data_IF_901834842455
#
_entry.id   IF_901834842455
#
_cell.length_a   1.000
_cell.length_b   1.000
_cell.length_c   1.000
_cell.angle_alpha   90.00
_cell.angle_beta   90.00
_cell.angle_gamma   90.00
#
_symmetry.space_group_name_H-M   'P 1'
#
loop_
_entity.id
_entity.type
_entity.pdbx_description
1 polymer ?
#
# COMPACT_ATOMS: atom_id res chain seq x y z
N UNK A 1 -45.32 -14.02 -20.25
CA UNK A 1 -44.02 -13.48 -21.32
C UNK A 1 -43.24 -14.35 -22.43
N UNK A 2 -43.46 -13.85 -23.37
CA UNK A 2 -43.57 -14.72 -24.58
C UNK A 2 -41.58 -15.33 -24.69
N UNK A 3 -40.98 -16.17 -24.70
CA UNK A 3 -39.56 -16.65 -24.71
C UNK A 3 -39.33 -15.57 -26.07
N UNK A 4 -39.61 -15.10 -27.42
CA UNK A 4 -39.24 -14.30 -28.36
C UNK A 4 -39.05 -12.91 -27.60
N UNK A 5 -39.94 -12.69 -26.82
CA UNK A 5 -39.44 -11.46 -26.44
C UNK A 5 -38.68 -10.58 -25.53
N UNK A 6 -38.55 -12.19 -24.62
CA UNK A 6 -37.07 -11.99 -23.83
C UNK A 6 -36.02 -12.16 -24.61
N UNK A 7 -36.27 -12.53 -25.41
CA UNK A 7 -34.62 -12.51 -26.53
C UNK A 7 -34.48 -11.07 -27.32
N UNK A 8 -35.42 -10.32 -27.56
CA UNK A 8 -35.71 -9.42 -28.11
C UNK A 8 -34.72 -8.18 -27.08
N UNK A 9 -35.52 -8.47 -25.91
CA UNK A 9 -34.98 -7.27 -24.86
C UNK A 9 -33.70 -7.61 -24.48
N UNK A 10 -33.40 -9.12 -24.13
CA UNK A 10 -31.62 -9.01 -23.94
C UNK A 10 -30.59 -8.79 -25.23
N UNK A 11 -31.32 -9.00 -26.54
CA UNK A 11 -30.10 -8.39 -27.83
C UNK A 11 -30.43 -6.80 -27.47
N UNK A 12 -31.76 -6.09 -26.99
CA UNK A 12 -31.62 -4.61 -27.21
C UNK A 12 -30.46 -4.16 -25.56
N UNK A 13 -31.18 -4.62 -24.65
CA UNK A 13 -29.70 -4.32 -23.74
C UNK A 13 -28.16 -4.21 -23.97
N UNK A 14 -28.10 -5.85 -24.74
CA UNK A 14 -26.39 -6.10 -25.10
C UNK A 14 -26.23 -4.80 -26.25
N UNK A 15 -27.53 -4.04 -27.09
CA UNK A 15 -26.76 -3.44 -27.74
C UNK A 15 -26.40 -1.57 -27.23
N UNK A 16 -27.21 -1.74 -26.38
CA UNK A 16 -27.18 -0.50 -25.39
C UNK A 16 -26.35 -0.67 -24.62
N UNK A 17 -25.70 -1.49 -23.80
CA UNK A 17 -23.95 -2.04 -23.42
C UNK A 17 -22.90 -1.56 -24.00
N UNK A 18 -22.91 -1.98 -25.50
CA UNK A 18 -22.27 -1.74 -26.36
C UNK A 18 -22.28 -0.04 -26.96
N UNK A 19 -23.20 0.06 -26.72
CA UNK A 19 -23.14 1.79 -26.92
C UNK A 19 -22.47 2.47 -25.85
N UNK A 20 -22.79 2.30 -24.51
CA UNK A 20 -22.81 2.99 -23.09
C UNK A 20 -21.05 2.39 -22.97
N UNK A 21 -20.58 1.12 -23.20
CA UNK A 21 -18.72 0.90 -23.57
C UNK A 21 -18.04 2.16 -24.29
N UNK A 22 -18.96 2.31 -25.89
CA UNK A 22 -18.29 3.05 -26.20
C UNK A 22 -18.25 4.84 -25.97
N UNK A 23 -19.21 4.99 -25.47
CA UNK A 23 -19.66 6.55 -24.79
C UNK A 23 -18.53 6.87 -23.93
N UNK A 24 -18.17 5.86 -22.91
CA UNK A 24 -17.73 5.70 -21.68
C UNK A 24 -16.23 5.67 -21.97
N UNK A 25 -15.75 5.09 -23.43
CA UNK A 25 -14.21 5.20 -23.75
C UNK A 25 -14.15 6.26 -24.36
N UNK A 26 -14.58 6.76 -24.93
CA UNK A 26 -14.56 8.46 -25.20
C UNK A 26 -14.74 9.31 -24.45
N UNK A 27 -15.53 8.96 -22.95
CA UNK A 27 -15.56 9.99 -22.00
C UNK A 27 -13.71 9.72 -21.19
N UNK A 28 -13.51 8.21 -21.23
CA UNK A 28 -12.33 8.66 -21.01
C UNK A 28 -11.02 8.90 -21.19
N UNK A 29 -11.12 9.11 -22.36
CA UNK A 29 -10.12 9.75 -23.76
C UNK A 29 -10.12 11.23 -23.28
N UNK A 30 -11.71 11.89 -23.48
CA UNK A 30 -11.63 12.99 -23.30
C UNK A 30 -10.81 13.86 -21.76
N UNK A 31 -11.06 12.60 -20.38
CA UNK A 31 -10.34 13.57 -19.17
C UNK A 31 -9.12 13.29 -19.30
N UNK A 32 -8.53 12.21 -20.04
CA UNK A 32 -6.61 11.58 -20.14
C UNK A 32 -6.27 13.02 -21.43
N UNK A 33 -6.66 13.25 -22.20
CA UNK A 33 -6.29 14.78 -22.62
C UNK A 33 -6.53 15.92 -21.85
N UNK A 34 -7.67 15.94 -21.14
CA UNK A 34 -7.27 17.06 -20.46
C UNK A 34 -6.54 17.35 -19.23
N UNK A 35 -6.45 16.17 -18.73
CA UNK A 35 -5.26 15.79 -17.64
C UNK A 35 -3.96 16.03 -18.31
N UNK A 36 -3.65 15.70 -19.33
CA UNK A 36 -2.56 15.95 -19.63
C UNK A 36 -2.29 17.25 -20.33
N UNK A 37 -3.36 18.02 -21.27
CA UNK A 37 -3.39 19.69 -21.07
C UNK A 37 -2.87 20.24 -19.83
N UNK A 38 -3.42 20.00 -18.74
CA UNK A 38 -3.79 20.97 -17.49
C UNK A 38 -2.20 20.64 -17.04
N UNK A 39 -1.58 19.34 -17.50
CA UNK A 39 0.16 19.22 -16.90
C UNK A 39 0.75 19.95 -18.03
N UNK A 40 0.64 19.93 -18.92
CA UNK A 40 1.68 21.11 -19.45
C UNK A 40 0.98 22.24 -19.59
N UNK A 41 0.12 23.03 -19.13
CA UNK A 41 -0.08 24.38 -18.77
C UNK A 41 0.30 24.63 -17.06
N UNK A 42 0.79 23.32 -16.54
CA UNK A 42 1.61 23.92 -14.83
C UNK A 42 2.73 24.46 -15.34
N UNK A 43 2.79 25.77 -14.91
CA UNK A 43 4.52 26.48 -14.72
C UNK A 43 5.52 25.34 -13.97
N UNK A 44 6.42 24.86 -14.75
CA UNK A 44 7.73 24.42 -13.46
C UNK A 44 8.14 25.34 -12.21
N UNK A 45 7.61 25.13 -11.64
CA UNK A 45 7.76 26.12 -10.75
C UNK A 45 9.03 25.59 -9.70
N UNK A 46 10.09 26.06 -9.69
CA UNK A 46 11.51 25.80 -8.53
C UNK A 46 12.21 24.98 -8.69
N UNK A 47 13.42 25.88 -9.74
CA UNK A 47 14.44 25.44 -9.78
C UNK A 47 14.78 27.38 -9.28
N UNK A 48 15.76 27.35 -7.73
CA UNK A 48 16.10 28.97 -7.60
C UNK A 48 17.67 28.81 -8.53
N UNK A 49 18.09 29.42 -9.53
CA UNK A 49 18.98 29.84 -10.34
C UNK A 49 19.77 30.85 -9.48
N UNK A 50 20.57 30.53 -8.06
CA UNK A 50 21.36 31.42 -7.38
C UNK A 50 22.00 32.26 -8.43
N UNK A 51 22.06 33.10 -8.94
CA UNK A 51 22.88 34.17 -9.73
C UNK A 51 23.67 34.92 -8.74
N UNK A 52 25.09 35.25 -8.36
CA UNK A 52 25.85 36.37 -7.60
C UNK A 52 27.20 36.58 -8.44
N UNK A 53 26.98 37.56 -9.08
CA UNK A 53 27.86 38.45 -9.47
C UNK A 53 27.92 39.82 -10.00
N UNK A 54 28.51 40.33 -9.06
CA UNK A 54 29.81 41.50 -8.98
C UNK A 54 29.98 42.35 -7.73
N UNK A 55 31.46 42.69 -7.38
CA UNK A 55 32.28 42.74 -7.79
C UNK A 55 33.78 42.62 -6.53
N UNK A 56 35.29 42.87 -7.33
CA UNK A 56 36.34 42.48 -5.59
C UNK A 56 36.69 43.81 -5.40
N UNK A 57 36.99 43.69 -4.24
CA UNK A 57 37.65 45.16 -3.33
C UNK A 57 38.72 44.09 -3.36
N UNK A 58 39.83 45.32 -3.66
CA UNK A 58 41.79 45.16 -3.01
C UNK A 58 41.85 45.56 -2.61
N UNK A 59 43.69 44.77 -1.62
CA UNK A 59 44.48 44.79 -0.83
C UNK A 59 44.35 44.76 0.45
N UNK A 60 45.19 44.16 1.00
CA UNK A 60 45.92 44.77 1.98
C UNK A 60 47.13 43.20 2.04
N UNK A 61 48.67 43.56 1.79
CA UNK A 61 49.85 43.44 1.33
C UNK A 61 50.30 42.50 2.92
N UNK A 62 50.93 41.36 2.67
CA UNK A 62 52.28 41.15 3.16
C UNK A 62 52.36 40.00 4.26
N UNK A 63 53.01 39.15 4.61
CA UNK A 63 54.02 38.01 4.02
C UNK A 63 54.31 37.13 5.07
N UNK A 64 54.45 36.21 4.01
CA UNK A 64 55.09 35.10 5.20
C UNK A 64 55.82 34.90 5.26
N UNK A 65 56.57 34.00 6.11
CA UNK A 65 57.41 32.88 5.89
C UNK A 65 56.80 31.36 5.97
N UNK A 66 57.70 30.31 4.88
CA UNK A 66 57.42 29.29 5.07
C UNK A 66 58.17 28.38 5.67
N UNK A 67 57.96 27.25 6.39
CA UNK A 67 58.65 26.55 6.86
C UNK A 67 58.43 24.91 6.37
N UNK A 68 59.06 24.25 5.60
CA UNK A 68 58.78 22.79 5.14
C UNK A 68 59.73 21.90 6.45
N UNK A 69 58.71 20.76 6.83
CA UNK A 69 59.20 19.54 7.05
C UNK A 69 58.42 18.73 6.77
N UNK A 70 58.78 18.09 6.46
CA UNK A 70 57.90 16.54 5.89
C UNK A 70 58.69 15.89 6.76
N UNK A 71 58.36 14.84 6.99
CA UNK A 71 58.97 13.32 7.09
C UNK A 71 58.41 12.24 8.19
N UNK A 72 57.76 11.23 7.52
CA UNK A 72 58.04 9.70 8.28
C UNK A 72 56.97 9.41 9.35
N UNK A 73 55.98 8.85 8.97
CA UNK A 73 55.54 7.38 9.72
C UNK A 73 55.77 7.73 11.34
N UNK A 74 54.21 6.94 11.82
CA UNK A 74 54.46 5.70 12.66
C UNK A 74 53.23 5.15 12.96
N UNK A 75 52.47 4.11 12.82
CA UNK A 75 51.06 3.71 13.83
C UNK A 75 51.91 3.03 14.91
N UNK A 76 51.46 2.95 16.25
CA UNK A 76 50.43 2.17 15.91
C UNK A 76 49.60 2.43 17.41
N UNK A 77 48.61 1.47 17.35
CA UNK A 77 47.76 1.07 18.87
C UNK A 77 46.23 1.18 19.08
N UNK A 78 45.64 1.05 19.27
CA UNK A 78 44.39 0.55 20.04
C UNK A 78 44.17 1.65 20.98
N UNK A 79 42.79 1.94 21.13
CA UNK A 79 42.24 1.87 22.18
C UNK A 79 40.53 1.91 22.38
N UNK A 80 40.30 1.22 22.62
CA UNK A 80 38.69 0.50 22.99
C UNK A 80 37.60 2.10 23.56
N UNK A 81 36.68 2.24 23.05
CA UNK A 81 35.73 3.22 23.61
C UNK A 81 35.05 1.93 24.26
N UNK A 82 35.67 2.33 25.95
CA UNK A 82 34.56 1.64 26.85
C UNK A 82 33.49 2.77 27.31
N UNK A 83 32.49 2.24 27.46
CA UNK A 83 30.97 2.66 27.70
C UNK A 83 31.43 3.26 29.31
N UNK A 84 30.82 4.23 29.34
CA UNK A 84 30.15 4.85 30.63
C UNK A 84 29.26 4.27 31.33
N UNK A 85 28.97 3.51 32.44
CA UNK A 85 28.02 3.17 32.67
C UNK A 85 27.21 4.49 33.93
N UNK A 86 26.15 4.54 33.09
CA UNK A 86 25.07 6.00 33.77
C UNK A 86 24.43 5.80 35.69
N UNK A 87 25.00 6.64 36.23
CA UNK A 87 24.85 6.18 37.49
C UNK A 87 23.11 6.60 38.09
N UNK A 88 22.57 6.08 39.08
CA UNK A 88 21.10 5.95 39.57
C UNK A 88 20.92 7.31 39.96
N UNK A 89 19.21 7.81 39.71
CA UNK A 89 19.41 9.37 40.64
C UNK A 89 17.68 8.47 41.32
N UNK A 90 17.94 9.26 41.98
CA UNK A 90 17.24 8.49 44.01
C UNK A 90 15.81 9.33 43.08
N UNK A 91 15.25 8.49 44.13
CA UNK A 91 13.54 8.01 44.23
C UNK A 91 12.84 9.03 45.20
N UNK A 92 12.05 9.88 44.69
CA UNK A 92 11.68 11.31 45.57
C UNK A 92 9.77 10.68 45.94
N UNK A 93 9.81 9.99 46.48
CA UNK A 93 8.23 9.77 47.22
C UNK A 93 7.41 11.29 47.68
N UNK A 94 6.62 11.96 47.46
CA UNK A 94 5.61 12.65 47.79
C UNK A 94 3.92 12.56 47.99
N UNK A 95 3.42 12.58 49.02
CA UNK A 95 1.97 11.75 49.23
C UNK A 95 0.86 12.90 48.49
N UNK A 96 -0.27 12.39 48.03
CA UNK A 96 -1.27 13.16 48.02
C UNK A 96 -2.11 13.89 49.05
N UNK A 97 -2.15 14.99 48.74
CA UNK A 97 -3.44 15.49 49.63
C UNK A 97 -5.01 15.14 49.11
N UNK A 98 -5.43 14.53 49.92
CA UNK A 98 -7.18 14.67 49.97
C UNK A 98 -7.90 15.94 50.50
N UNK A 99 -8.96 16.47 50.03
CA UNK A 99 -9.64 17.05 50.61
C UNK A 99 -11.24 16.99 49.37
N UNK A 100 -11.98 16.91 50.78
CA UNK A 100 -13.19 16.95 50.37
C UNK A 100 -13.52 18.24 49.83
N UNK A 101 -14.56 18.78 49.07
CA UNK A 101 -15.66 19.56 48.72
C UNK A 101 -17.26 19.02 48.45
N UNK A 102 -18.11 18.82 48.53
CA UNK A 102 -19.79 18.32 48.10
C UNK A 102 -20.44 19.66 47.83
N UNK A 103 -21.48 19.05 46.43
CA UNK A 103 -22.49 19.29 46.63
C UNK A 103 -22.65 20.44 45.31
N UNK A 104 -23.83 20.36 44.46
CA UNK A 104 -25.35 19.41 44.36
C UNK A 104 -25.69 18.58 43.03
N UNK A 105 -26.26 17.59 43.01
CA UNK A 105 -26.76 16.86 42.05
C UNK A 105 -27.96 17.56 41.29
N UNK A 106 -27.51 17.63 40.14
CA UNK A 106 -29.02 18.03 39.07
C UNK A 106 -28.69 16.78 37.64
N UNK A 107 -29.34 16.70 37.02
CA UNK A 107 -29.79 15.54 36.19
C UNK A 107 -28.85 14.91 34.95
N UNK A 108 -28.17 14.00 34.66
CA UNK A 108 -28.08 13.08 32.85
C UNK A 108 -28.72 13.68 31.80
N UNK A 109 -26.86 13.80 31.50
CA UNK A 109 -27.08 13.60 30.08
C UNK A 109 -25.83 13.99 29.39
N UNK A 110 -24.73 13.58 28.72
CA UNK A 110 -24.60 13.39 27.11
C UNK A 110 -24.17 11.84 26.92
N UNK A 111 -24.27 11.59 25.89
CA UNK A 111 -23.40 10.18 24.63
C UNK A 111 -22.85 9.46 25.82
N UNK A 112 -23.14 7.94 25.83
CA UNK A 112 -22.79 6.94 25.36
C UNK A 112 -21.53 7.02 24.50
N UNK A 113 -19.73 6.71 24.12
CA UNK A 113 -18.79 6.39 23.65
C UNK A 113 -19.32 4.86 23.60
N UNK A 114 -19.97 3.96 22.83
CA UNK A 114 -20.05 2.98 22.55
C UNK A 114 -18.48 2.44 22.14
N UNK A 115 -18.25 2.42 23.24
CA UNK A 115 -16.90 1.26 23.14
C UNK A 115 -17.04 0.23 22.26
N UNK A 116 -16.75 -0.18 20.93
CA UNK A 116 -16.93 -1.60 20.16
C UNK A 116 -15.66 -2.55 21.14
N UNK A 117 -16.48 -3.29 21.32
CA UNK A 117 -15.74 -4.52 22.35
C UNK A 117 -14.65 -5.38 21.35
N UNK A 118 -13.67 -5.73 21.90
CA UNK A 118 -12.81 -6.68 21.84
C UNK A 118 -13.36 -7.93 21.54
N UNK A 119 -13.91 -8.45 20.25
CA UNK A 119 -13.74 -9.80 20.20
C UNK A 119 -13.13 -10.60 19.18
N UNK A 120 -12.45 -10.92 20.32
CA UNK A 120 -11.65 -12.55 20.44
C UNK A 120 -12.63 -13.73 20.23
N UNK A 121 -13.55 -13.29 19.15
CA UNK A 121 -14.40 -14.82 18.81
C UNK A 121 -14.14 -15.24 17.35
N UNK A 122 -13.97 -16.50 16.86
CA UNK A 122 -13.54 -16.54 15.35
C UNK A 122 -15.40 -16.12 14.65
N UNK A 123 -14.95 -15.52 13.68
CA UNK A 123 -15.94 -14.54 13.34
C UNK A 123 -16.55 -15.33 12.14
N UNK A 124 -17.98 -15.43 12.12
CA UNK A 124 -18.47 -15.82 10.86
C UNK A 124 -17.39 -15.38 9.13
N UNK A 125 -17.76 -16.58 8.50
CA UNK A 125 -16.71 -16.52 7.15
C UNK A 125 -17.41 -15.18 6.89
N UNK A 126 -16.72 -14.22 7.19
CA UNK A 126 -17.23 -12.54 6.51
C UNK A 126 -17.64 -12.68 5.05
N UNK A 127 -18.51 -13.17 4.27
CA UNK A 127 -18.70 -12.37 3.16
C UNK A 127 -18.77 -11.28 2.50
N UNK A 128 -16.92 -10.57 2.14
CA UNK A 128 -16.79 -9.51 1.78
C UNK A 128 -17.66 -8.62 0.93
N UNK A 129 -17.15 -7.58 1.15
CA UNK A 129 -17.87 -6.29 0.30
C UNK A 129 -18.35 -6.63 -1.20
N UNK A 130 -18.95 -6.78 -1.83
CA UNK A 130 -18.76 -7.05 -3.72
C UNK A 130 -17.80 -6.51 -4.07
N UNK A 131 -17.50 -4.91 -3.78
CA UNK A 131 -16.97 -4.34 -4.84
C UNK A 131 -14.99 -4.63 -4.09
N UNK A 132 -15.13 -5.07 -3.37
CA UNK A 132 -13.70 -5.38 -3.07
C UNK A 132 -13.40 -6.35 -3.46
N UNK A 133 -14.05 -7.52 -4.05
CA UNK A 133 -14.49 -8.55 -4.42
C UNK A 133 -13.92 -8.43 -5.95
N UNK A 134 -14.25 -7.74 -6.20
CA UNK A 134 -14.63 -7.82 -8.02
C UNK A 134 -12.65 -6.88 -8.40
N UNK A 135 -12.24 -6.45 -7.29
CA UNK A 135 -10.80 -6.33 -8.19
C UNK A 135 -9.77 -7.39 -7.29
N UNK A 136 -10.23 -8.52 -6.79
CA UNK A 136 -9.25 -9.60 -5.81
C UNK A 136 -8.28 -10.05 -7.07
N UNK A 137 -8.59 -10.53 -8.52
CA UNK A 137 -7.85 -11.35 -9.31
C UNK A 137 -7.16 -10.47 -9.74
N UNK A 138 -7.22 -9.09 -10.11
CA UNK A 138 -6.24 -7.97 -10.80
C UNK A 138 -5.00 -7.98 -9.07
N UNK A 139 -5.42 -7.85 -8.41
CA UNK A 139 -4.55 -7.70 -6.97
C UNK A 139 -3.93 -8.78 -7.06
N UNK A 140 -4.31 -10.11 -7.13
CA UNK A 140 -3.51 -11.40 -6.97
C UNK A 140 -2.47 -11.71 -8.48
N UNK A 141 -3.13 -10.71 -9.27
CA UNK A 141 -2.17 -11.10 -10.35
C UNK A 141 -1.09 -9.84 -10.21
N UNK A 142 -0.98 -8.70 -9.77
CA UNK A 142 -0.16 -7.99 -9.51
C UNK A 142 0.58 -8.18 -8.48
N UNK A 143 0.10 -8.60 -7.26
CA UNK A 143 1.09 -9.03 -6.06
C UNK A 143 2.42 -10.72 -6.72
N UNK A 144 2.12 -11.32 -7.71
CA UNK A 144 2.26 -12.33 -7.94
C UNK A 144 3.21 -11.89 -9.01
N UNK A 145 2.86 -11.14 -10.10
CA UNK A 145 3.69 -10.44 -11.22
C UNK A 145 5.15 -9.44 -10.09
N UNK A 146 4.91 -8.91 -9.38
CA UNK A 146 5.34 -8.36 -8.45
C UNK A 146 6.59 -9.29 -7.67
N UNK A 147 6.28 -9.77 -7.11
CA UNK A 147 7.21 -11.12 -6.40
C UNK A 147 8.21 -11.91 -7.86
N UNK A 148 7.50 -12.55 -8.82
CA UNK A 148 8.21 -12.51 -10.16
C UNK A 148 9.52 -11.73 -10.47
N UNK A 149 9.25 -10.41 -10.37
CA UNK A 149 9.95 -9.30 -10.48
C UNK A 149 11.19 -9.03 -9.66
N UNK A 150 10.98 -9.81 -8.86
CA UNK A 150 11.75 -9.39 -7.39
C UNK A 150 13.67 -8.94 -7.74
N UNK A 151 14.14 -7.71 -7.76
CA UNK A 151 15.28 -7.33 -8.08
C UNK A 151 16.13 -8.92 -6.71
N UNK A 152 17.43 -9.38 -7.38
CA UNK A 152 18.01 -9.96 -7.03
C UNK A 152 18.79 -9.18 -5.49
N UNK A 153 18.46 -9.36 -5.12
CA UNK A 153 19.03 -8.44 -3.64
C UNK A 153 17.25 -7.62 -2.99
N UNK A 154 16.87 -7.89 -3.01
CA UNK A 154 15.25 -7.25 -2.41
C UNK A 154 15.72 -8.19 -1.32
N UNK A 155 15.82 -7.60 -0.14
CA UNK A 155 15.53 -8.51 0.98
C UNK A 155 14.31 -8.32 1.79
N UNK A 156 13.65 -7.69 1.55
CA UNK A 156 12.48 -7.32 2.22
C UNK A 156 11.52 -8.70 2.39
N UNK A 157 11.62 -8.28 3.43
CA UNK A 157 10.66 -9.81 4.36
C UNK A 157 9.03 -9.00 4.56
N UNK A 158 7.83 -10.20 4.87
CA UNK A 158 7.02 -9.81 5.54
C UNK A 158 7.10 -10.02 7.01
N UNK A 159 6.23 -9.76 7.92
CA UNK A 159 6.03 -9.59 9.48
C UNK A 159 6.41 -11.55 9.92
N UNK A 160 6.06 -12.19 9.15
CA UNK A 160 6.34 -13.79 9.49
C UNK A 160 7.58 -14.10 8.75
N UNK A 161 8.51 -13.08 7.92
CA UNK A 161 9.31 -13.92 7.56
C UNK A 161 9.69 -14.72 6.34
N UNK A 162 8.41 -14.87 6.01
CA UNK A 162 8.08 -14.68 4.02
C UNK A 162 8.65 -13.57 3.39
N UNK A 163 9.00 -13.77 1.98
CA UNK A 163 9.39 -12.82 1.30
C UNK A 163 8.29 -11.53 1.17
N UNK A 164 8.97 -10.29 0.75
CA UNK A 164 7.83 -9.19 0.71
C UNK A 164 6.81 -10.00 -0.86
N UNK A 165 5.66 -9.72 -0.94
CA UNK A 165 4.59 -9.78 -2.17
C UNK A 165 4.65 -10.92 -2.29
N UNK A 166 4.35 -12.05 -1.32
CA UNK A 166 4.22 -13.30 -0.96
C UNK A 166 2.45 -13.67 -0.84
N UNK A 167 1.78 -13.99 -1.84
CA UNK A 167 0.25 -14.00 -2.36
C UNK A 167 -0.38 -14.53 -1.13
N UNK A 168 0.42 -16.01 -0.40
CA UNK A 168 0.05 -16.37 0.79
C UNK A 168 0.51 -15.37 1.48
N UNK A 169 0.74 -14.68 2.11
CA UNK A 169 1.00 -13.40 3.52
C UNK A 169 -0.43 -12.47 2.88
N UNK A 170 -0.51 -11.92 1.84
CA UNK A 170 -1.82 -11.27 1.42
C UNK A 170 -2.96 -11.65 2.09
N UNK A 171 -3.04 -13.34 1.39
CA UNK A 171 -4.50 -13.75 2.12
C UNK A 171 -4.29 -14.21 3.37
N UNK A 172 -3.35 -14.28 4.16
CA UNK A 172 -3.16 -14.53 5.31
C UNK A 172 -3.43 -13.03 6.24
N UNK A 173 -3.66 -11.67 5.36
CA UNK A 173 -4.17 -10.90 5.76
C UNK A 173 -2.86 -9.57 6.58
N UNK A 174 -1.99 -10.58 6.66
CA UNK A 174 -0.40 -9.51 6.66
C UNK A 174 0.08 -8.20 6.09
N UNK A 175 -0.84 -8.23 4.96
CA UNK A 175 -0.63 -6.68 4.31
C UNK A 175 -2.05 -6.92 3.58
N UNK A 176 -2.78 -5.54 3.12
CA UNK A 176 -3.14 -5.05 2.23
C UNK A 176 -2.62 -4.44 0.96
N UNK A 177 -3.41 -4.24 -0.31
CA UNK A 177 -3.24 -3.49 -1.47
C UNK A 177 -3.43 -2.41 -1.55
N UNK A 178 -2.75 -1.44 -1.92
CA UNK A 178 -3.39 0.12 -2.68
C UNK A 178 -3.58 -0.27 -3.56
N UNK A 179 -5.14 -0.11 -4.48
CA UNK A 179 -5.55 -0.19 -6.05
C UNK A 179 -5.08 1.02 -6.52
N UNK A 180 -5.02 2.35 -6.19
CA UNK A 180 -4.69 3.80 -6.51
C UNK A 180 -3.55 3.81 -6.91
N UNK A 181 -2.54 3.73 -5.55
CA UNK A 181 -1.03 3.84 -5.66
C UNK A 181 -0.59 2.27 -5.71
N UNK A 182 -0.79 1.31 -6.56
CA UNK A 182 -0.43 -0.07 -6.55
C UNK A 182 1.05 -0.71 -5.91
N UNK A 183 0.49 -0.69 -4.69
CA UNK A 183 1.42 -0.52 -3.03
C UNK A 183 0.64 -1.16 -2.07
N UNK A 184 1.63 -2.23 -1.70
CA UNK A 184 1.37 -3.32 -0.24
C UNK A 184 1.08 -2.07 1.10
N UNK A 185 -0.23 -3.03 1.39
CA UNK A 185 -0.13 -1.69 2.83
C UNK A 185 -0.18 -2.25 3.95
N UNK A 186 1.05 -2.16 4.01
CA UNK A 186 1.57 -3.35 5.38
C UNK A 186 1.00 -3.37 6.82
N UNK A 187 0.61 -4.43 7.54
CA UNK A 187 -0.14 -5.09 8.49
C UNK A 187 -0.11 -3.90 9.53
N UNK A 188 -1.49 -3.08 10.18
CA UNK A 188 -1.18 -1.91 11.26
C UNK A 188 -1.34 -0.63 10.91
N UNK A 189 -1.03 -0.78 9.65
CA UNK A 189 -0.87 0.97 8.71
C UNK A 189 -2.52 0.92 7.75
N UNK A 190 -2.62 2.07 7.93
CA UNK A 190 -3.83 2.51 6.95
C UNK A 190 -4.21 2.65 5.55
N UNK A 191 -2.32 3.47 5.42
CA UNK A 191 -2.41 3.67 3.78
C UNK A 191 -0.75 3.35 3.46
N UNK A 192 -0.49 3.13 2.55
CA UNK A 192 0.48 2.63 1.70
C UNK A 192 1.48 3.70 2.19
N UNK A 193 2.65 3.11 1.95
CA UNK A 193 4.03 3.68 2.47
C UNK A 193 4.77 4.60 0.87
N UNK A 194 4.23 5.94 0.65
CA UNK A 194 3.99 6.85 -0.37
C UNK A 194 4.29 8.64 -0.02
N UNK A 195 4.98 9.11 -0.83
CA UNK A 195 4.56 10.83 -0.45
C UNK A 195 3.20 10.94 -0.66
N UNK A 196 2.20 10.50 -1.14
CA UNK A 196 1.03 10.66 -1.41
C UNK A 196 0.53 9.39 -0.69
N UNK A 197 -0.66 10.10 0.39
CA UNK A 197 -1.26 8.88 1.48
C UNK A 197 -2.54 9.07 0.78
N UNK A 198 -3.22 10.20 0.23
CA UNK A 198 -4.58 10.74 -0.37
C UNK A 198 -5.33 9.43 -0.84
N UNK A 199 -6.32 9.36 -1.17
CA UNK A 199 -7.04 8.58 -1.81
C UNK A 199 -6.38 7.02 -1.78
N UNK A 200 -5.85 6.32 -0.74
CA UNK A 200 -5.87 4.90 -0.59
C UNK A 200 -7.08 3.91 -0.50
N UNK A 201 -7.06 3.73 -1.64
CA UNK A 201 -8.28 2.25 -1.72
C UNK A 201 -7.49 0.52 -1.33
N UNK A 202 -7.98 0.33 -0.35
CA UNK A 202 -7.22 -0.82 0.62
C UNK A 202 -8.18 -1.51 -0.20
N UNK A 203 -7.36 -2.65 -0.79
CA UNK A 203 -8.12 -4.31 -1.14
C UNK A 203 -7.23 -5.46 0.02
N UNK A 204 -8.31 -6.45 0.06
CA UNK A 204 -7.45 -7.46 0.90
C UNK A 204 -8.34 -8.66 0.80
N UNK A 205 -7.61 -9.54 0.83
CA UNK A 205 -8.15 -11.29 0.37
C UNK A 205 -9.47 -11.12 1.43
N UNK A 206 -10.27 -11.84 0.81
CA UNK A 206 -11.79 -12.10 1.25
C UNK A 206 -12.52 -13.28 0.43
N UNK A 207 -13.16 -14.14 0.99
CA UNK A 207 -13.28 -15.62 0.54
C UNK A 207 -14.93 -15.08 -0.07
N UNK A 208 -14.90 -15.64 -1.41
CA UNK A 208 -16.49 -15.09 -2.10
C UNK A 208 -17.12 -16.06 -2.36
N UNK A 209 -18.11 -16.48 -2.48
CA UNK A 209 -19.26 -17.77 -3.24
C UNK A 209 -18.65 -17.71 -4.27
N UNK A 210 -19.27 -16.55 -5.51
CA UNK A 210 -19.09 -16.50 -6.87
C UNK A 210 -17.15 -16.05 -7.10
N UNK A 211 -16.40 -16.77 -6.63
CA UNK A 211 -14.66 -16.69 -7.12
C UNK A 211 -14.54 -16.60 -8.06
N UNK A 212 -15.19 -18.27 -8.29
CA UNK A 212 -14.95 -18.88 -10.40
C UNK A 212 -15.87 -17.96 -11.23
N UNK A 213 -16.78 -17.32 -10.85
CA UNK A 213 -17.48 -16.43 -12.12
C UNK A 213 -16.84 -15.12 -12.00
N UNK A 214 -16.21 -14.64 -10.94
CA UNK A 214 -15.46 -12.71 -10.73
C UNK A 214 -14.14 -13.22 -11.48
N UNK A 215 -13.55 -14.15 -11.21
CA UNK A 215 -12.21 -14.81 -11.98
C UNK A 215 -12.40 -15.14 -13.55
N UNK A 216 -13.56 -15.56 -13.94
CA UNK A 216 -13.40 -15.63 -15.63
C UNK A 216 -14.15 -14.32 -15.86
N UNK A 217 -15.31 -13.86 -15.50
CA UNK A 217 -15.78 -12.55 -15.97
C UNK A 217 -14.01 -11.52 -15.89
N UNK A 218 -13.44 -11.81 -14.92
CA UNK A 218 -11.90 -10.52 -15.15
C UNK A 218 -11.21 -11.37 -16.31
N UNK A 219 -11.05 -11.93 -16.92
CA UNK A 219 -10.20 -12.91 -18.01
C UNK A 219 -11.24 -12.67 -19.25
N UNK A 220 -12.13 -12.48 -19.10
CA UNK A 220 -13.05 -12.30 -20.64
C UNK A 220 -13.08 -10.93 -20.53
N UNK A 221 -13.00 -9.97 -19.99
CA UNK A 221 -12.61 -8.74 -19.80
C UNK A 221 -11.45 -8.44 -20.45
N UNK A 222 -10.78 -9.12 -20.57
CA UNK A 222 -9.29 -9.29 -21.19
C UNK A 222 -8.59 -7.92 -19.94
N UNK A 223 -8.32 -8.06 -18.81
CA UNK A 223 -7.39 -7.43 -17.86
C UNK A 223 -6.60 -7.97 -17.09
N UNK A 224 -6.96 -9.74 -16.75
CA UNK A 224 -6.13 -11.02 -16.33
C UNK A 224 -5.37 -11.31 -17.32
N UNK A 225 -4.05 -11.56 -16.64
CA UNK A 225 -3.45 -12.33 -17.71
C UNK A 225 -1.81 -11.10 -18.15
N UNK A 226 -2.33 -10.02 -18.31
CA UNK A 226 -1.18 -8.97 -19.06
C UNK A 226 0.12 -9.14 -18.18
N UNK A 227 0.25 -9.59 -17.39
CA UNK A 227 1.45 -9.69 -16.56
C UNK A 227 2.49 -10.67 -16.73
N UNK A 228 1.95 -11.95 -17.63
CA UNK A 228 2.65 -12.57 -17.86
C UNK A 228 2.97 -13.80 -17.08
N UNK A 229 2.11 -13.62 -15.85
CA UNK A 229 2.50 -14.60 -14.69
C UNK A 229 2.80 -15.72 -14.67
N UNK A 230 3.72 -16.59 -14.25
CA UNK A 230 3.79 -17.80 -14.26
C UNK A 230 2.79 -18.63 -13.10
N UNK A 231 1.52 -19.47 -13.99
CA UNK A 231 1.02 -20.68 -13.29
C UNK A 231 -0.08 -19.82 -12.17
N UNK A 232 -0.65 -18.61 -13.38
CA UNK A 232 -1.57 -17.74 -12.54
C UNK A 232 -3.01 -18.19 -12.12
N UNK A 233 -3.23 -19.33 -12.76
CA UNK A 233 -4.79 -20.09 -12.40
C UNK A 233 -3.87 -20.69 -10.72
N UNK A 234 -2.92 -21.25 -10.27
CA UNK A 234 -2.37 -21.77 -9.30
C UNK A 234 -2.31 -20.17 -8.02
N UNK A 235 -2.26 -19.05 -8.86
CA UNK A 235 -2.36 -18.03 -7.51
C UNK A 235 -3.67 -18.14 -7.63
N UNK A 236 -4.59 -17.93 -8.22
CA UNK A 236 -6.36 -17.50 -8.45
C UNK A 236 -6.91 -18.38 -7.69
N UNK A 237 -6.70 -19.94 -7.61
CA UNK A 237 -7.09 -21.15 -7.17
C UNK A 237 -5.95 -21.82 -6.29
N UNK A 238 -5.49 -21.38 -5.37
CA UNK A 238 -5.01 -22.55 -4.38
C UNK A 238 -5.24 -23.38 -3.90
N UNK A 239 -4.29 -24.89 -4.23
CA UNK A 239 -5.23 -26.12 -3.68
C UNK A 239 -5.61 -26.17 -2.17
N UNK A 240 -5.51 -25.59 -1.53
CA UNK A 240 -5.87 -25.70 0.10
C UNK A 240 -6.96 -24.92 0.17
N UNK A 241 -7.18 -23.88 -1.26
CA UNK A 241 -8.63 -23.19 -0.57
C UNK A 241 -9.86 -23.91 -2.06
N UNK A 242 -9.56 -24.45 -2.85
CA UNK A 242 -10.44 -24.86 -4.19
C UNK A 242 -9.62 -26.22 -4.70
N UNK A 243 -9.54 -27.46 -3.31
CA UNK A 243 -9.10 -28.41 -3.70
C UNK A 243 -9.69 -29.38 -4.87
N UNK A 244 -11.33 -28.73 -5.26
CA UNK A 244 -11.76 -29.28 -6.37
C UNK A 244 -11.61 -29.05 -7.57
N UNK A 245 -10.43 -28.11 -7.69
CA UNK A 245 -9.81 -27.46 -9.01
C UNK A 245 -8.61 -28.14 -9.55
N UNK A 246 -8.65 -29.18 -9.10
CA UNK A 246 -7.15 -30.65 -8.63
C UNK A 246 -7.40 -31.90 -8.67
N UNK A 247 -6.88 -32.49 -9.88
CA UNK A 247 -7.01 -34.03 -9.53
C UNK A 247 -5.08 -34.14 -9.88
N UNK A 248 -4.58 -34.91 -8.70
CA UNK A 248 -3.43 -35.79 -8.83
C UNK A 248 -2.46 -34.45 -8.69
N UNK A 249 -2.80 -33.35 -8.27
CA UNK A 249 -1.81 -32.24 -8.13
C UNK A 249 -1.96 -31.67 -9.64
N UNK A 250 -2.72 -32.03 -10.42
CA UNK A 250 -2.51 -30.89 -11.61
C UNK A 250 -4.03 -30.37 -11.65
N UNK A 251 -3.66 -28.81 -11.94
CA UNK A 251 -4.87 -28.19 -12.26
C UNK A 251 -6.43 -28.25 -13.55
N UNK A 252 -6.94 -28.20 -12.99
CA UNK A 252 -7.92 -28.65 -13.97
C UNK A 252 -9.38 -27.26 -14.20
N UNK A 253 -8.65 -26.80 -15.37
CA UNK A 253 -9.16 -26.03 -15.82
C UNK A 253 -11.18 -25.73 -15.86
#
# INVERSE_FOLDING_TARGET
MDTRQLVQELDALRGNFAKYRVEMALHIDSLERRLNAAESALPHSGRPKAASQCPPLRSTLSPAPASNHGHSSTMPGFTEHRRHPHAPLPIITAPAPSSHLRAPAFPTSPYVHQQQPSQTGFAPVNTGSSENATFLPFVLEKIAASSQKKSRGDNRTCACGRPTFDVKCFRDHHFGWCLSHQRPIMHGLQNCSGRDYRNCQPVYWEKHADWELLVKTSFDGGHLGTKKVKNLYVVLFPEELYPGKYQDGCFMG
#
